data_IF_521330118228
#
_entry.id   IF_521330118228
#
_cell.length_a   1.000
_cell.length_b   1.000
_cell.length_c   1.000
_cell.angle_alpha   90.00
_cell.angle_beta   90.00
_cell.angle_gamma   90.00
#
_symmetry.space_group_name_H-M   'P 1'
#
loop_
_entity.id
_entity.type
_entity.pdbx_description
1 polymer ?
#
# COMPACT_ATOMS: atom_id res chain seq x y z
N UNK A 1 -14.70 -24.79 -52.44
CA UNK A 1 -14.80 -25.80 -51.91
C UNK A 1 -14.17 -25.87 -50.27
N UNK A 2 -13.02 -24.86 -50.16
CA UNK A 2 -12.64 -24.86 -48.56
C UNK A 2 -13.35 -23.69 -48.02
N UNK A 3 -13.82 -22.97 -48.45
CA UNK A 3 -14.63 -22.15 -47.68
C UNK A 3 -15.99 -22.60 -46.82
N UNK A 4 -16.48 -23.33 -47.67
CA UNK A 4 -18.03 -24.14 -47.15
C UNK A 4 -17.63 -25.31 -46.50
N UNK A 5 -16.28 -26.36 -46.15
CA UNK A 5 -15.85 -26.97 -45.36
C UNK A 5 -15.67 -26.21 -43.81
N UNK A 6 -14.81 -24.84 -43.90
CA UNK A 6 -14.54 -23.83 -42.77
C UNK A 6 -15.88 -23.54 -42.07
N UNK A 7 -17.16 -22.99 -43.12
CA UNK A 7 -18.34 -22.81 -42.53
C UNK A 7 -19.49 -23.60 -41.70
N UNK A 8 -18.80 -25.09 -41.70
CA UNK A 8 -19.36 -25.88 -40.83
C UNK A 8 -18.90 -26.26 -39.96
N UNK A 9 -17.72 -25.99 -39.86
CA UNK A 9 -16.71 -27.01 -38.37
C UNK A 9 -16.41 -26.28 -37.69
N UNK A 10 -16.41 -24.48 -38.31
CA UNK A 10 -15.75 -23.54 -37.50
C UNK A 10 -17.00 -23.50 -36.07
N UNK A 11 -18.02 -23.00 -36.19
CA UNK A 11 -19.09 -23.21 -35.34
C UNK A 11 -19.47 -24.33 -34.29
N UNK A 12 -18.90 -26.17 -35.30
CA UNK A 12 -18.75 -26.84 -34.03
C UNK A 12 -17.47 -27.08 -33.28
N UNK A 13 -16.62 -26.76 -33.61
CA UNK A 13 -15.26 -26.59 -32.91
C UNK A 13 -15.35 -25.23 -31.58
N UNK A 14 -16.04 -24.13 -32.36
CA UNK A 14 -16.10 -22.91 -31.48
C UNK A 14 -17.29 -23.30 -29.92
N UNK A 15 -18.45 -23.63 -30.88
CA UNK A 15 -19.21 -24.54 -29.52
C UNK A 15 -18.76 -25.73 -28.27
N UNK A 16 -17.01 -26.29 -28.82
CA UNK A 16 -16.77 -27.22 -27.97
C UNK A 16 -15.87 -26.64 -27.23
N UNK A 17 -15.73 -25.91 -27.38
CA UNK A 17 -14.38 -24.80 -26.39
C UNK A 17 -15.06 -23.91 -25.54
N UNK A 18 -15.54 -24.70 -24.31
CA UNK A 18 -16.34 -24.43 -23.42
C UNK A 18 -15.44 -23.44 -22.44
N UNK A 19 -14.19 -23.50 -22.44
CA UNK A 19 -13.19 -22.83 -21.17
C UNK A 19 -12.78 -21.61 -21.70
N UNK A 20 -12.75 -21.12 -22.75
CA UNK A 20 -12.53 -19.88 -23.39
C UNK A 20 -13.20 -18.93 -23.97
N UNK A 21 -14.48 -20.00 -24.74
CA UNK A 21 -15.41 -19.21 -25.69
C UNK A 21 -16.53 -19.00 -25.00
N UNK A 22 -16.78 -19.32 -23.76
CA UNK A 22 -17.90 -18.81 -23.06
C UNK A 22 -18.16 -17.55 -22.44
N UNK A 23 -16.99 -17.88 -21.26
CA UNK A 23 -16.80 -16.41 -20.81
C UNK A 23 -16.75 -15.27 -21.76
N UNK A 24 -16.10 -15.45 -23.29
CA UNK A 24 -15.93 -14.04 -24.39
C UNK A 24 -17.28 -13.52 -25.16
N UNK A 25 -18.01 -14.94 -25.27
CA UNK A 25 -19.37 -14.85 -25.87
C UNK A 25 -20.76 -14.56 -24.88
N UNK A 26 -21.11 -14.86 -23.43
CA UNK A 26 -21.95 -14.66 -22.95
C UNK A 26 -21.92 -13.11 -22.38
N UNK A 27 -22.83 -12.37 -22.95
CA UNK A 27 -23.82 -11.41 -22.07
C UNK A 27 -24.16 -12.39 -20.91
N UNK A 28 -23.86 -11.98 -19.56
CA UNK A 28 -24.17 -12.42 -18.34
C UNK A 28 -25.53 -12.95 -18.34
N UNK A 29 -25.77 -14.19 -17.86
CA UNK A 29 -27.27 -14.54 -18.68
C UNK A 29 -27.85 -14.25 -17.20
N UNK A 30 -26.68 -15.13 -16.28
CA UNK A 30 -27.44 -14.47 -14.99
C UNK A 30 -27.30 -13.04 -14.29
N UNK A 31 -28.32 -12.28 -13.69
CA UNK A 31 -28.00 -11.34 -12.79
C UNK A 31 -27.40 -11.18 -11.81
N UNK A 32 -26.38 -12.07 -11.70
CA UNK A 32 -25.74 -12.09 -10.43
C UNK A 32 -23.89 -11.52 -10.64
N UNK A 33 -23.90 -12.43 -12.18
CA UNK A 33 -22.74 -12.00 -13.07
C UNK A 33 -22.75 -11.42 -13.41
N UNK A 34 -23.79 -10.54 -13.67
CA UNK A 34 -23.92 -8.95 -14.38
C UNK A 34 -23.24 -7.71 -13.15
N UNK A 35 -24.08 -8.36 -11.92
CA UNK A 35 -23.33 -7.52 -10.93
C UNK A 35 -21.49 -7.46 -10.44
N UNK A 36 -21.38 -8.61 -10.88
CA UNK A 36 -20.21 -8.71 -10.14
C UNK A 36 -18.96 -7.93 -11.27
N UNK A 37 -19.12 -8.20 -12.54
CA UNK A 37 -18.60 -7.87 -13.76
C UNK A 37 -19.09 -5.79 -13.27
N UNK A 38 -19.94 -5.20 -12.99
CA UNK A 38 -20.15 -3.92 -12.91
C UNK A 38 -19.81 -3.82 -11.21
N UNK A 39 -19.29 -4.20 -10.96
CA UNK A 39 -18.63 -4.07 -9.24
C UNK A 39 -16.70 -3.68 -10.03
N UNK A 40 -16.62 -4.99 -10.99
CA UNK A 40 -15.48 -5.36 -11.15
C UNK A 40 -15.41 -3.54 -11.76
N UNK A 41 -16.12 -3.18 -13.25
CA UNK A 41 -15.92 -1.93 -13.57
C UNK A 41 -15.97 -0.67 -12.68
N UNK A 42 -16.43 -0.33 -11.48
CA UNK A 42 -16.64 0.20 -10.65
C UNK A 42 -15.83 0.74 -9.98
N UNK A 43 -14.96 -0.61 -9.21
CA UNK A 43 -13.43 -0.85 -8.81
C UNK A 43 -12.89 0.06 -10.11
N UNK A 44 -12.71 -0.50 -11.22
CA UNK A 44 -11.44 -0.08 -12.06
C UNK A 44 -11.25 1.25 -12.17
N UNK A 45 -12.62 2.21 -12.32
CA UNK A 45 -12.45 3.46 -12.44
C UNK A 45 -12.53 4.00 -11.13
N UNK A 46 -12.99 3.75 -9.96
CA UNK A 46 -12.57 4.02 -8.57
C UNK A 46 -10.67 4.00 -8.11
N UNK A 47 -9.76 3.28 -9.09
CA UNK A 47 -9.26 2.45 -7.73
C UNK A 47 -8.23 3.70 -9.03
N UNK A 48 -8.28 4.12 -10.23
CA UNK A 48 -7.23 5.18 -11.12
C UNK A 48 -7.28 6.43 -9.97
N UNK A 49 -6.58 6.43 -9.39
CA UNK A 49 -5.57 7.88 -8.96
C UNK A 49 -5.00 7.67 -7.71
N UNK A 50 -4.39 6.15 -7.11
CA UNK A 50 -3.80 6.63 -5.87
C UNK A 50 -4.11 7.38 -4.82
N UNK A 51 -5.28 8.20 -4.50
CA UNK A 51 -5.92 9.06 -3.82
C UNK A 51 -6.83 8.37 -2.95
N UNK A 52 -7.46 8.69 -2.13
CA UNK A 52 -8.86 8.29 -1.14
C UNK A 52 -9.55 8.41 -2.18
N UNK A 53 -10.44 7.23 -2.57
CA UNK A 53 -11.92 7.35 -3.00
C UNK A 53 -12.65 7.92 -2.58
N UNK A 54 -13.08 9.16 -2.96
CA UNK A 54 -14.43 9.72 -2.85
C UNK A 54 -14.21 10.70 -1.37
N UNK A 55 -12.94 10.80 -0.95
CA UNK A 55 -12.54 11.56 0.33
C UNK A 55 -13.16 13.21 0.62
N UNK A 56 -14.01 13.02 1.51
CA UNK A 56 -14.43 14.13 2.21
C UNK A 56 -13.55 14.84 3.01
N UNK A 57 -13.88 16.12 2.71
CA UNK A 57 -12.67 17.34 3.55
C UNK A 57 -12.27 16.83 5.36
N UNK A 58 -13.37 16.20 5.84
CA UNK A 58 -13.46 15.49 6.82
C UNK A 58 -12.59 14.46 7.42
N UNK A 59 -12.59 13.13 5.93
CA UNK A 59 -11.51 11.96 6.50
C UNK A 59 -9.79 13.18 6.36
N UNK A 60 -9.76 14.10 5.08
CA UNK A 60 -8.58 14.51 4.82
C UNK A 60 -8.36 15.21 6.03
N UNK A 61 -9.02 15.84 6.63
CA UNK A 61 -8.38 16.26 7.72
C UNK A 61 -8.43 15.40 9.05
N UNK A 62 -9.12 14.72 9.03
CA UNK A 62 -8.75 13.41 10.05
C UNK A 62 -7.41 12.89 10.12
N UNK A 63 -7.09 12.31 8.61
CA UNK A 63 -5.86 12.02 8.54
C UNK A 63 -4.40 12.72 8.55
N UNK A 64 -4.51 14.39 8.18
CA UNK A 64 -3.85 15.51 8.82
C UNK A 64 -3.21 15.05 10.27
N UNK A 65 -4.86 15.10 10.67
CA UNK A 65 -4.33 14.97 12.38
C UNK A 65 -3.79 13.97 12.72
N UNK A 66 -4.01 12.92 12.47
CA UNK A 66 -3.37 11.27 13.01
C UNK A 66 -1.57 11.74 12.59
N UNK A 67 -1.46 12.00 11.14
CA UNK A 67 -0.31 12.28 11.24
C UNK A 67 0.54 13.10 11.86
N UNK A 68 -0.14 14.75 12.38
CA UNK A 68 0.75 15.46 13.11
C UNK A 68 0.64 14.54 14.85
N UNK A 69 -0.18 13.70 14.84
CA UNK A 69 0.13 12.60 15.72
C UNK A 69 1.09 12.06 16.36
N UNK A 70 1.24 11.54 15.15
CA UNK A 70 2.51 10.42 14.54
C UNK A 70 3.66 10.74 14.94
N UNK A 71 4.03 12.25 14.11
CA UNK A 71 5.02 12.87 14.36
C UNK A 71 5.74 13.71 15.49
N UNK A 72 4.57 13.72 16.53
CA UNK A 72 4.90 14.22 18.18
C UNK A 72 5.46 12.97 18.64
N UNK A 73 4.80 11.56 18.45
CA UNK A 73 4.88 10.59 19.72
C UNK A 73 6.54 9.98 18.89
N UNK A 74 7.26 9.60 17.20
CA UNK A 74 7.93 9.49 17.18
C UNK A 74 9.49 10.66 16.98
N UNK A 75 9.09 11.47 17.80
CA UNK A 75 10.16 12.32 17.70
C UNK A 75 10.43 13.05 16.58
N UNK A 76 9.73 13.25 15.30
CA UNK A 76 9.72 14.14 14.20
C UNK A 76 8.48 15.38 14.54
N UNK A 77 9.80 16.22 15.26
CA UNK A 77 9.82 17.44 15.33
C UNK A 77 9.09 18.71 14.01
N UNK A 78 8.67 19.62 14.06
CA UNK A 78 8.41 20.37 13.06
C UNK A 78 9.96 21.20 12.22
N UNK A 79 10.18 20.06 11.31
CA UNK A 79 11.43 20.35 10.47
C UNK A 79 12.55 18.70 10.77
N UNK A 80 12.35 18.65 10.88
CA UNK A 80 13.17 17.20 11.27
C UNK A 80 12.70 15.90 9.87
N UNK A 81 13.49 15.84 9.10
CA UNK A 81 13.38 15.06 7.80
C UNK A 81 13.61 13.78 8.16
N UNK A 82 12.06 12.85 8.80
CA UNK A 82 12.30 11.51 8.90
C UNK A 82 12.72 10.29 7.94
N UNK A 83 12.92 11.15 6.69
CA UNK A 83 13.64 10.00 5.56
C UNK A 83 15.01 10.28 5.76
N UNK A 84 15.80 10.76 6.92
CA UNK A 84 16.88 11.00 7.22
C UNK A 84 17.44 10.58 8.33
N UNK A 85 18.25 9.13 8.54
CA UNK A 85 18.81 8.82 9.86
C UNK A 85 19.29 9.41 10.63
N UNK A 86 18.97 9.39 11.95
CA UNK A 86 19.78 10.60 12.65
C UNK A 86 21.42 10.05 13.06
N UNK A 87 22.05 11.23 13.16
CA UNK A 87 23.63 10.90 13.65
C UNK A 87 23.53 11.05 15.04
N UNK A 88 24.19 10.04 15.50
CA UNK A 88 24.73 10.00 17.17
C UNK A 88 25.81 10.44 17.34
N UNK A 89 26.10 11.23 18.36
CA UNK A 89 27.11 11.55 18.93
C UNK A 89 27.50 11.04 20.26
N UNK A 90 28.20 10.00 20.73
CA UNK A 90 28.34 9.51 21.60
C UNK A 90 29.64 9.95 22.59
N UNK A 91 28.83 11.11 23.72
CA UNK A 91 29.70 11.83 24.53
C UNK A 91 30.42 10.50 25.58
N UNK A 92 31.98 10.57 25.83
CA UNK A 92 32.23 9.66 26.02
C UNK A 92 31.71 9.80 27.74
N UNK A 93 31.52 8.64 28.13
CA UNK A 93 31.03 7.93 29.45
C UNK A 93 31.93 8.49 30.23
N UNK A 94 31.29 9.35 31.28
CA UNK A 94 32.12 10.06 32.71
C UNK A 94 32.04 8.84 33.28
N UNK A 95 33.40 7.76 33.47
CA UNK A 95 33.35 6.23 34.85
C UNK A 95 33.59 7.78 35.62
N UNK A 96 32.66 8.51 36.86
CA UNK A 96 33.16 8.37 38.26
C UNK A 96 33.72 7.47 38.70
N UNK A 97 35.38 7.60 38.37
CA UNK A 97 36.57 7.00 38.93
C UNK A 97 36.22 7.36 40.63
N UNK A 98 36.00 6.61 41.73
CA UNK A 98 36.05 6.28 43.33
C UNK A 98 37.90 7.08 43.63
N UNK A 99 38.05 7.59 42.75
CA UNK A 99 39.52 7.90 43.04
C UNK A 99 39.84 9.32 43.53
N UNK A 100 38.56 9.80 43.70
CA UNK A 100 38.49 11.28 44.19
C UNK A 100 38.22 11.32 45.92
N UNK A 101 37.72 10.04 46.15
CA UNK A 101 37.83 9.53 47.71
C UNK A 101 38.83 8.99 48.93
N UNK A 102 40.61 9.13 48.29
CA UNK A 102 41.20 8.90 48.84
C UNK A 102 42.28 10.30 49.23
N UNK A 103 41.79 10.74 50.59
CA UNK A 103 42.94 11.80 51.27
C UNK A 103 43.98 11.48 51.96
N UNK A 104 45.08 11.01 50.92
CA UNK A 104 46.77 10.99 51.74
C UNK A 104 47.43 11.49 50.38
N UNK A 105 47.94 12.15 50.11
CA UNK A 105 49.27 12.22 49.44
C UNK A 105 49.41 13.77 49.84
N UNK A 106 48.95 14.29 50.81
CA UNK A 106 50.58 15.20 51.62
C UNK A 106 50.77 14.93 53.04
N UNK A 107 51.74 13.45 52.90
CA UNK A 107 52.95 12.96 53.54
C UNK A 107 53.86 12.44 52.74
N UNK A 108 54.79 13.48 52.54
CA UNK A 108 56.14 13.40 51.99
C UNK A 108 56.56 14.30 51.40
#
# INVERSE_FOLDING_TARGET
MLKLRLAVNVPKVVKRSFGTNIPALQKATDPIQQLFLDKIREYKSKSAGGKLVDASPEILKERESELEKLQIIYGGDKGVDMTKFPQFQFVGMEIMCLLDYFPYSKLL
#
